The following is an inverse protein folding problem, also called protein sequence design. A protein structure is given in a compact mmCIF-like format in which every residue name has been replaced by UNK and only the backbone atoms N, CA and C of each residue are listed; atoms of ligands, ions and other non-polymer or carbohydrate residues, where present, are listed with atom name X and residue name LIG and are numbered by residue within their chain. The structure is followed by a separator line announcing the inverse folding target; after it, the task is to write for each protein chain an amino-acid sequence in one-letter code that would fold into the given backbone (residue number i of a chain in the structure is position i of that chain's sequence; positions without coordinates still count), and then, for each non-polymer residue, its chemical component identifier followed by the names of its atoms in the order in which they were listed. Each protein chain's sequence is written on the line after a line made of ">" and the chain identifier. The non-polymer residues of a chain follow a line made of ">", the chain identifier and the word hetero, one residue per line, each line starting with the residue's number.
data_IF_574877632500
#
_entry.id   IF_574877632500
#
_cell.length_a   1.000
_cell.length_b   1.000
_cell.length_c   1.000
_cell.angle_alpha   90.00
_cell.angle_beta   90.00
_cell.angle_gamma   90.00
#
_symmetry.space_group_name_H-M   'P 1'
#
loop_
_entity.id
_entity.type
_entity.pdbx_description
1 polymer ?
#
# COMPACT_ATOMS: atom_id res chain seq x y z
N UNK A 1 6.21 34.28 -10.25
CA UNK A 1 6.36 34.03 -11.18
C UNK A 1 5.34 33.14 -11.91
N UNK A 2 4.69 32.85 -12.91
CA UNK A 2 4.30 31.92 -13.50
C UNK A 2 4.70 30.96 -14.27
N UNK A 3 6.10 31.24 -14.71
CA UNK A 3 7.17 29.72 -14.92
C UNK A 3 6.07 28.35 -14.88
N UNK A 4 6.16 28.13 -13.40
CA UNK A 4 5.34 26.98 -12.94
C UNK A 4 4.38 26.02 -14.08
N UNK A 5 3.68 27.26 -14.23
CA UNK A 5 2.10 26.97 -14.32
C UNK A 5 2.30 26.85 -16.01
N UNK A 6 2.92 27.85 -16.73
CA UNK A 6 3.27 27.89 -18.53
C UNK A 6 3.92 26.55 -18.51
N UNK A 7 4.64 26.26 -17.79
CA UNK A 7 5.64 24.60 -18.39
C UNK A 7 4.56 23.65 -18.01
N UNK A 8 4.24 23.62 -16.91
CA UNK A 8 2.64 22.29 -16.48
C UNK A 8 1.82 22.53 -17.88
N UNK A 9 1.33 23.72 -18.24
CA UNK A 9 0.19 23.65 -19.36
C UNK A 9 1.03 22.97 -20.97
N UNK A 10 2.49 23.47 -21.48
CA UNK A 10 2.74 22.93 -22.17
C UNK A 10 3.05 21.78 -22.22
N UNK A 11 3.51 21.02 -20.90
CA UNK A 11 3.70 19.48 -20.63
C UNK A 11 2.39 19.02 -20.84
N UNK A 12 1.14 19.39 -20.45
CA UNK A 12 -0.20 18.82 -20.44
C UNK A 12 -1.23 18.72 -21.83
N UNK A 13 -0.57 19.87 -22.53
CA UNK A 13 -0.61 19.82 -23.96
C UNK A 13 -0.27 18.87 -24.93
N UNK A 14 1.47 18.44 -24.65
CA UNK A 14 2.43 17.38 -25.23
C UNK A 14 1.66 15.94 -24.80
N UNK A 15 0.52 15.69 -23.63
CA UNK A 15 0.38 14.87 -22.95
C UNK A 15 1.16 14.08 -22.03
N UNK A 16 1.52 14.69 -21.19
CA UNK A 16 2.42 14.26 -20.32
C UNK A 16 1.70 13.71 -18.86
N UNK A 17 0.43 14.04 -18.86
CA UNK A 17 -0.32 13.46 -17.98
C UNK A 17 -1.31 12.21 -18.52
N UNK A 18 -2.72 12.55 -19.69
CA UNK A 18 -3.01 12.14 -20.53
C UNK A 18 -2.77 12.34 -22.23
N UNK A 19 -2.40 10.91 -22.59
CA UNK A 19 -2.16 10.83 -24.20
C UNK A 19 -3.30 11.29 -25.01
N UNK A 20 -4.65 11.50 -24.50
CA UNK A 20 -6.14 11.70 -25.41
C UNK A 20 -6.35 13.39 -24.62
N UNK A 21 -5.79 14.30 -24.13
CA UNK A 21 -6.46 15.47 -23.65
C UNK A 21 -6.91 15.86 -24.68
N UNK A 22 -8.77 16.14 -24.47
CA UNK A 22 -10.04 16.83 -25.92
C UNK A 22 -9.67 18.00 -25.39
N UNK A 23 -9.52 18.52 -24.19
CA UNK A 23 -9.83 19.97 -23.76
C UNK A 23 -8.98 20.32 -21.97
N UNK A 24 -8.15 21.23 -23.19
CA UNK A 24 -7.51 21.81 -22.00
C UNK A 24 -7.75 23.74 -21.15
N UNK A 25 -8.34 23.76 -20.09
CA UNK A 25 -8.49 25.10 -19.47
C UNK A 25 -7.67 25.89 -18.66
N UNK A 26 -6.80 26.64 -19.04
CA UNK A 26 -6.35 27.07 -18.01
C UNK A 26 -7.37 27.89 -16.69
N UNK A 27 -6.58 28.24 -15.79
CA UNK A 27 -7.49 29.16 -14.68
C UNK A 27 -9.13 28.90 -14.33
N UNK A 28 -9.26 27.39 -14.21
CA UNK A 28 -11.03 27.01 -14.16
C UNK A 28 -11.47 27.12 -12.55
N UNK A 29 -12.53 28.09 -12.59
CA UNK A 29 -13.17 27.91 -11.16
C UNK A 29 -14.33 26.86 -10.88
N UNK A 30 -13.70 26.14 -9.68
CA UNK A 30 -14.42 25.14 -9.16
C UNK A 30 -14.98 25.87 -7.54
N UNK A 31 -15.82 25.84 -6.97
CA UNK A 31 -15.96 26.00 -5.57
C UNK A 31 -16.07 27.61 -5.53
N UNK A 32 -15.03 27.88 -4.24
CA UNK A 32 -15.12 29.10 -3.90
C UNK A 32 -13.40 29.72 -4.32
N UNK A 33 -12.43 28.32 -5.40
CA UNK A 33 -11.44 28.91 -5.78
C UNK A 33 -10.97 28.78 -7.64
N UNK A 34 -10.21 28.95 -7.81
CA UNK A 34 -9.52 29.06 -9.60
C UNK A 34 -8.50 28.22 -9.22
N UNK A 35 -8.62 26.74 -10.11
CA UNK A 35 -7.44 25.71 -10.28
C UNK A 35 -7.01 26.43 -11.19
N UNK A 36 -5.39 26.37 -11.68
CA UNK A 36 -4.90 26.42 -12.12
C UNK A 36 -5.54 25.56 -13.82
N UNK A 37 -5.40 24.52 -14.08
CA UNK A 37 -5.96 23.75 -14.82
C UNK A 37 -7.15 22.81 -15.08
N UNK A 38 -8.23 22.51 -15.49
CA UNK A 38 -9.52 21.78 -15.88
C UNK A 38 -9.23 20.86 -17.12
N UNK A 39 -8.95 19.96 -17.22
CA UNK A 39 -8.82 18.77 -18.54
C UNK A 39 -9.96 18.05 -18.58
N UNK A 40 -10.50 17.50 -19.66
CA UNK A 40 -10.80 16.60 -20.04
C UNK A 40 -10.23 15.65 -21.20
N UNK A 41 -10.11 14.32 -21.20
CA UNK A 41 -9.94 13.31 -21.96
C UNK A 41 -10.71 12.73 -23.23
N UNK A 42 -10.37 12.33 -24.16
CA UNK A 42 -11.63 11.57 -24.85
C UNK A 42 -11.79 10.78 -24.55
N UNK A 43 -11.69 9.91 -23.36
CA UNK A 43 -12.00 8.77 -22.82
C UNK A 43 -13.24 9.07 -21.75
N UNK A 44 -13.66 10.40 -21.85
CA UNK A 44 -14.33 11.07 -20.68
C UNK A 44 -13.79 11.14 -19.22
N UNK A 45 -12.42 11.59 -18.91
CA UNK A 45 -12.10 11.51 -17.71
C UNK A 45 -12.34 13.52 -17.48
N UNK A 46 -12.90 13.71 -16.62
CA UNK A 46 -12.54 14.97 -15.96
C UNK A 46 -11.88 15.39 -15.15
N UNK A 47 -10.97 16.10 -14.99
CA UNK A 47 -10.02 16.78 -14.01
C UNK A 47 -9.44 17.88 -13.61
N UNK A 48 -9.35 18.57 -12.29
CA UNK A 48 -8.96 19.47 -12.17
C UNK A 48 -7.17 19.68 -11.10
N UNK A 49 -6.62 20.57 -11.50
CA UNK A 49 -5.00 20.16 -11.26
C UNK A 49 -4.95 22.14 -10.62
N UNK A 50 -3.89 22.12 -9.91
CA UNK A 50 -3.59 22.71 -8.95
C UNK A 50 -1.66 23.04 -8.92
N UNK A 51 -1.39 23.96 -9.41
CA UNK A 51 0.13 23.86 -9.59
C UNK A 51 0.63 24.70 -8.02
N UNK A 52 2.07 23.86 -7.41
CA UNK A 52 2.72 24.54 -6.96
C UNK A 52 4.42 24.91 -7.34
N UNK A 53 4.39 25.75 -7.74
CA UNK A 53 6.58 25.85 -8.02
C UNK A 53 7.06 25.56 -6.34
N UNK A 54 8.43 24.98 -6.37
CA UNK A 54 9.17 24.87 -5.62
C UNK A 54 10.09 24.82 -5.96
N UNK A 55 10.87 26.07 -4.59
CA UNK A 55 12.38 26.95 -5.07
C UNK A 55 13.28 26.22 -3.58
N UNK A 56 12.65 26.20 -2.36
CA UNK A 56 13.34 25.86 -1.21
C UNK A 56 13.60 23.82 -1.25
N UNK A 57 15.06 23.95 -1.23
CA UNK A 57 15.59 23.22 -1.11
C UNK A 57 16.85 23.14 -0.10
N UNK A 58 17.11 21.85 0.46
CA UNK A 58 17.86 21.35 1.66
C UNK A 58 18.61 20.51 1.71
N UNK A 59 20.10 20.00 1.21
CA UNK A 59 20.74 18.95 1.35
C UNK A 59 19.65 17.79 0.43
N UNK A 60 19.59 18.67 -0.89
CA UNK A 60 19.04 17.53 -2.20
C UNK A 60 17.48 17.17 -1.58
N UNK A 61 16.75 17.81 -0.60
CA UNK A 61 15.20 17.77 -0.11
C UNK A 61 14.27 19.03 -0.50
N UNK A 62 13.89 19.09 -1.56
CA UNK A 62 12.59 20.20 -1.66
C UNK A 62 11.58 19.81 -0.84
N UNK A 63 11.12 21.39 -0.45
CA UNK A 63 10.19 21.29 1.12
C UNK A 63 9.13 22.60 0.35
N UNK A 64 7.95 22.73 0.64
CA UNK A 64 6.76 23.30 -0.09
C UNK A 64 5.91 23.55 1.42
N UNK A 65 5.79 24.35 2.02
CA UNK A 65 5.15 26.07 1.26
C UNK A 65 6.98 26.82 1.79
N UNK A 66 7.67 27.65 0.94
CA UNK A 66 8.64 28.26 1.82
C UNK A 66 8.38 29.50 3.00
N UNK A 67 7.07 29.68 2.71
CA UNK A 67 6.51 30.82 3.51
C UNK A 67 5.37 29.97 4.23
N UNK A 68 4.47 30.38 5.02
CA UNK A 68 3.14 30.36 5.46
C UNK A 68 1.75 30.68 4.31
N UNK A 69 1.10 29.72 4.04
CA UNK A 69 0.15 29.92 2.82
C UNK A 69 -1.07 29.10 3.15
N UNK A 70 -2.12 29.54 3.63
CA UNK A 70 -3.44 29.44 3.71
C UNK A 70 -4.50 29.31 2.52
N UNK A 71 -3.86 30.10 1.52
CA UNK A 71 -4.08 29.35 0.42
C UNK A 71 -3.93 28.56 -0.13
N UNK A 72 -2.54 28.03 -0.24
CA UNK A 72 -2.13 26.25 -0.46
C UNK A 72 -3.10 25.35 0.29
N UNK A 73 -3.38 25.35 1.46
CA UNK A 73 -4.18 24.57 2.21
C UNK A 73 -5.51 25.00 1.45
N UNK A 74 -6.01 26.04 1.70
CA UNK A 74 -7.70 25.81 0.58
C UNK A 74 -7.56 25.48 -0.33
N UNK A 75 -6.63 25.64 -1.29
CA UNK A 75 -6.87 24.62 -2.88
C UNK A 75 -6.57 23.13 -2.29
N UNK A 76 -6.10 22.77 -1.70
CA UNK A 76 -5.60 21.36 -1.42
C UNK A 76 -7.29 20.76 -1.29
N UNK A 77 -7.86 21.28 -0.19
CA UNK A 77 -9.15 21.11 0.48
C UNK A 77 -9.98 21.46 -0.44
N UNK A 78 -10.15 22.26 -1.73
CA UNK A 78 -11.07 22.30 -2.92
C UNK A 78 -10.73 21.30 -3.66
N UNK A 79 -9.55 20.48 -3.63
CA UNK A 79 -9.02 19.56 -5.06
C UNK A 79 -9.62 18.14 -3.98
N UNK A 80 -9.44 18.01 -2.80
CA UNK A 80 -10.64 16.94 -2.27
C UNK A 80 -12.32 16.83 -2.51
N UNK A 81 -12.76 18.29 -2.23
CA UNK A 81 -13.84 17.98 -2.56
C UNK A 81 -14.30 17.88 -3.99
N UNK A 82 -13.45 18.41 -5.02
CA UNK A 82 -13.73 17.99 -6.54
C UNK A 82 -13.54 16.21 -6.63
N UNK A 83 -12.40 15.78 -5.83
CA UNK A 83 -12.74 14.15 -5.75
C UNK A 83 -13.75 13.39 -5.45
N UNK A 84 -14.57 14.11 -4.43
CA UNK A 84 -15.96 13.60 -3.54
C UNK A 84 -16.92 14.06 -4.90
N UNK A 85 -16.63 14.83 -5.82
CA UNK A 85 -17.55 15.29 -6.83
C UNK A 85 -17.35 14.40 -8.04
N UNK A 86 -16.75 13.90 -8.23
CA UNK A 86 -16.20 12.60 -8.98
C UNK A 86 -15.05 12.61 -10.53
N UNK A 87 -14.74 14.10 -9.88
CA UNK A 87 -13.31 14.46 -10.63
C UNK A 87 -12.11 13.71 -10.31
N UNK A 88 -11.47 13.58 -11.39
CA UNK A 88 -9.99 13.29 -11.01
C UNK A 88 -9.64 14.56 -10.49
N UNK A 89 -8.47 14.48 -9.56
CA UNK A 89 -8.04 15.75 -8.90
C UNK A 89 -6.79 15.75 -9.04
N UNK A 90 -5.60 16.52 -9.23
CA UNK A 90 -4.17 16.29 -9.09
C UNK A 90 -3.55 17.82 -8.28
N UNK A 91 -2.76 17.44 -7.83
CA UNK A 91 -1.69 18.44 -6.72
C UNK A 91 -0.45 18.34 -7.63
N UNK A 92 0.43 19.26 -8.39
CA UNK A 92 1.75 19.19 -9.19
C UNK A 92 2.74 20.30 -8.10
N UNK A 93 3.81 19.55 -8.02
CA UNK A 93 4.69 20.37 -7.47
C UNK A 93 5.65 20.32 -8.36
N UNK A 94 6.08 21.76 -9.18
CA UNK A 94 6.82 22.04 -10.31
C UNK A 94 8.28 22.26 -9.36
N UNK A 95 9.37 21.45 -9.41
CA UNK A 95 10.71 21.36 -8.53
C UNK A 95 11.75 22.29 -9.66
N UNK A 96 12.03 23.22 -9.81
CA UNK A 96 12.50 24.65 -10.61
C UNK A 96 14.36 24.27 -10.37
N UNK A 97 14.53 23.21 -10.45
CA UNK A 97 15.89 22.71 -10.23
C UNK A 97 16.08 21.19 -10.32
N UNK A 98 17.14 20.30 -10.57
CA UNK A 98 17.68 19.13 -10.48
C UNK A 98 18.41 18.82 -9.63
N UNK A 99 18.88 17.34 -9.25
CA UNK A 99 19.22 16.56 -8.04
C UNK A 99 18.61 16.48 -7.06
N UNK A 100 16.99 16.88 -7.09
CA UNK A 100 16.22 16.75 -5.86
C UNK A 100 15.84 15.29 -5.50
N UNK A 101 16.20 14.92 -4.19
CA UNK A 101 15.72 13.06 -4.02
C UNK A 101 14.18 13.08 -3.77
N UNK A 102 13.74 14.10 -3.36
CA UNK A 102 12.38 13.58 -3.01
C UNK A 102 11.60 15.15 -2.55
N UNK A 103 10.46 15.54 -2.84
CA UNK A 103 9.87 16.84 -2.20
C UNK A 103 8.52 16.38 -1.22
N UNK A 104 8.96 17.42 0.47
CA UNK A 104 8.12 16.81 1.54
C UNK A 104 7.11 18.11 1.49
N UNK A 105 6.33 18.31 2.51
CA UNK A 105 5.34 19.16 3.05
C UNK A 105 6.54 19.92 4.19
N UNK A 106 6.68 21.03 4.12
CA UNK A 106 7.39 21.94 5.11
C UNK A 106 6.75 21.92 6.65
N UNK A 107 6.73 20.94 6.92
CA UNK A 107 6.15 20.62 8.57
C UNK A 107 6.52 21.64 9.57
N UNK A 108 8.12 22.57 9.49
CA UNK A 108 8.55 23.64 10.72
C UNK A 108 7.44 24.77 10.09
N UNK A 109 7.64 24.99 8.69
CA UNK A 109 7.02 26.72 7.92
C UNK A 109 5.05 25.92 7.95
N UNK A 110 4.60 25.37 7.97
CA UNK A 110 3.22 24.82 7.91
C UNK A 110 3.23 23.72 8.14
N UNK A 111 2.71 23.32 8.92
CA UNK A 111 2.03 22.26 9.53
C UNK A 111 0.81 21.32 9.10
N UNK A 112 0.13 22.48 9.02
CA UNK A 112 -1.63 22.57 8.69
C UNK A 112 -1.60 21.90 6.78
N UNK A 113 -0.68 22.03 6.54
CA UNK A 113 -0.09 21.93 5.05
C UNK A 113 0.15 20.70 4.64
N UNK A 114 1.03 20.28 5.58
CA UNK A 114 1.18 18.45 5.91
C UNK A 114 0.19 17.72 6.04
N UNK A 115 -0.64 18.02 6.80
CA UNK A 115 -1.97 17.73 7.51
C UNK A 115 -3.10 17.40 6.56
N UNK A 116 -2.77 18.59 5.81
CA UNK A 116 -3.96 18.33 4.26
C UNK A 116 -3.43 18.04 3.24
N UNK A 117 -2.06 17.69 2.65
CA UNK A 117 -1.88 16.71 2.05
C UNK A 117 -2.20 14.91 2.17
N UNK A 118 -2.06 14.98 3.47
CA UNK A 118 -2.32 13.18 4.33
C UNK A 118 -4.03 13.15 3.70
N UNK A 119 -4.61 14.55 4.21
CA UNK A 119 -5.90 13.75 3.75
C UNK A 119 -6.27 14.21 2.20
N UNK A 120 -5.40 15.03 1.55
CA UNK A 120 -5.91 14.61 0.30
C UNK A 120 -5.54 13.04 -0.42
N UNK A 121 -4.56 12.96 -0.21
CA UNK A 121 -3.88 11.56 -0.87
C UNK A 121 -4.88 10.23 0.07
N UNK A 122 -5.36 10.44 0.89
CA UNK A 122 -6.58 9.59 1.71
C UNK A 122 -7.70 9.67 0.71
N UNK A 123 -7.98 10.88 0.14
CA UNK A 123 -9.63 10.97 -0.86
C UNK A 123 -9.13 10.83 -2.00
N UNK A 124 -8.22 10.50 -2.47
CA UNK A 124 -7.55 10.18 -3.95
C UNK A 124 -7.51 11.34 -4.29
N UNK A 125 -6.74 12.44 -3.91
CA UNK A 125 -6.11 13.46 -5.12
C UNK A 125 -5.01 12.90 -4.96
N UNK A 126 -4.37 12.64 -6.52
CA UNK A 126 -2.96 12.52 -6.78
C UNK A 126 -2.04 13.48 -6.75
N UNK A 127 -1.01 13.15 -6.21
CA UNK A 127 0.34 14.43 -5.61
C UNK A 127 1.29 14.24 -6.31
N UNK A 128 1.80 14.72 -7.22
CA UNK A 128 2.92 14.31 -8.34
C UNK A 128 3.90 15.79 -8.33
N UNK A 129 4.81 15.15 -8.74
CA UNK A 129 6.04 16.37 -8.40
C UNK A 129 7.45 15.96 -9.76
N UNK A 130 7.86 17.20 -10.29
CA UNK A 130 8.66 16.23 -11.35
C UNK A 130 9.43 17.53 -11.58
N UNK A 131 10.86 17.61 -11.59
CA UNK A 131 11.74 18.53 -11.79
C UNK A 131 11.97 18.87 -12.82
N UNK A 132 12.71 20.28 -13.16
CA UNK A 132 12.93 20.71 -14.31
C UNK A 132 14.31 21.10 -14.79
N UNK A 133 14.72 20.88 -16.17
CA UNK A 133 15.60 21.36 -17.03
C UNK A 133 15.78 23.14 -16.77
N UNK A 134 16.78 23.23 -16.51
CA UNK A 134 16.64 24.84 -16.53
C UNK A 134 17.65 25.29 -17.32
N UNK A 135 17.37 26.02 -18.35
CA UNK A 135 18.49 26.89 -18.97
C UNK A 135 17.84 28.65 -18.67
N UNK A 136 19.37 29.37 -19.27
CA UNK A 136 19.37 30.85 -19.38
C UNK A 136 17.76 31.47 -19.24
N UNK A 137 16.92 31.10 -20.57
CA UNK A 137 15.82 31.59 -20.83
C UNK A 137 14.69 30.55 -20.81
N UNK A 138 14.48 29.32 -20.75
CA UNK A 138 13.97 28.22 -20.56
C UNK A 138 13.77 27.47 -19.04
N UNK A 139 12.37 26.67 -18.94
CA UNK A 139 12.52 25.95 -17.86
C UNK A 139 11.34 24.72 -18.46
N UNK A 140 12.01 23.51 -18.60
CA UNK A 140 10.83 22.83 -19.15
C UNK A 140 10.91 21.40 -17.93
N UNK A 141 9.52 20.59 -17.72
CA UNK A 141 9.46 19.50 -16.72
C UNK A 141 10.36 18.53 -17.47
N UNK A 142 11.07 17.53 -16.68
CA UNK A 142 11.59 16.59 -17.07
C UNK A 142 11.28 15.61 -15.93
N UNK A 143 11.96 14.75 -15.05
CA UNK A 143 12.27 14.05 -14.52
C UNK A 143 10.76 13.59 -13.42
N UNK A 144 10.15 12.86 -12.95
CA UNK A 144 8.91 12.82 -11.89
C UNK A 144 9.88 12.45 -10.26
N UNK A 145 9.21 13.28 -9.67
CA UNK A 145 10.36 13.28 -8.02
C UNK A 145 9.58 12.34 -7.11
N UNK A 146 9.96 12.16 -6.19
CA UNK A 146 8.78 10.97 -4.90
C UNK A 146 8.10 11.79 -4.05
N UNK A 147 7.07 11.98 -3.68
CA UNK A 147 6.63 12.74 -2.94
C UNK A 147 6.46 12.12 -1.61
N UNK A 148 7.12 12.86 -0.55
CA UNK A 148 6.66 12.25 0.71
C UNK A 148 6.01 12.77 1.62
N UNK A 149 4.70 12.27 2.19
CA UNK A 149 3.98 13.44 2.69
C UNK A 149 4.03 12.73 4.33
N UNK A 150 4.14 11.44 4.34
CA UNK A 150 4.32 11.11 6.21
C UNK A 150 5.49 10.13 6.03
N UNK A 151 5.51 9.59 7.46
CA UNK A 151 6.65 8.15 7.34
C UNK A 151 6.50 7.15 6.50
N UNK A 152 5.05 6.63 6.00
CA UNK A 152 4.83 5.62 5.13
C UNK A 152 5.68 5.90 3.47
N UNK A 153 5.94 6.93 3.25
CA UNK A 153 6.51 6.93 2.05
C UNK A 153 7.69 6.78 1.78
N UNK A 154 8.44 6.19 3.10
CA UNK A 154 9.73 6.30 3.11
C UNK A 154 10.03 4.76 4.05
N UNK A 155 9.12 3.80 3.96
CA UNK A 155 9.17 2.54 4.33
C UNK A 155 9.86 1.46 3.45
N UNK A 156 8.95 1.17 2.30
CA UNK A 156 9.61 0.94 1.34
C UNK A 156 11.04 0.30 0.98
N UNK A 157 11.51 1.18 0.61
CA UNK A 157 13.05 1.47 0.64
C UNK A 157 13.87 0.64 1.42
N UNK A 158 13.83 0.93 2.76
CA UNK A 158 14.36 0.31 3.90
C UNK A 158 14.39 -1.21 4.16
N UNK A 159 13.29 -1.15 4.00
CA UNK A 159 12.38 -2.67 4.16
C UNK A 159 12.54 -3.99 3.10
N UNK A 160 12.61 -3.60 2.21
CA UNK A 160 13.28 -4.39 0.83
C UNK A 160 14.18 -4.44 0.99
N UNK A 161 15.46 -3.77 1.25
CA UNK A 161 16.86 -3.40 1.48
C UNK A 161 17.04 -4.76 2.64
N UNK A 162 16.51 -4.13 3.69
CA UNK A 162 16.75 -5.24 4.74
C UNK A 162 16.14 -6.80 4.31
N UNK A 163 15.23 -6.80 3.63
CA UNK A 163 14.63 -8.01 3.10
C UNK A 163 15.46 -8.90 2.09
N UNK A 164 16.04 -8.38 1.19
CA UNK A 164 16.88 -8.49 0.51
C UNK A 164 18.46 -9.14 0.99
N UNK A 165 18.62 -8.43 2.58
CA UNK A 165 20.16 -9.20 3.07
C UNK A 165 19.95 -10.24 3.87
N UNK A 166 18.47 -10.20 4.44
CA UNK A 166 18.20 -11.32 5.24
C UNK A 166 17.09 -12.39 5.41
N UNK A 167 16.22 -12.22 4.16
CA UNK A 167 15.06 -12.80 4.14
C UNK A 167 15.37 -14.51 4.70
N UNK A 168 14.58 -15.16 4.87
CA UNK A 168 14.69 -16.52 5.79
C UNK A 168 14.36 -17.35 4.22
N UNK A 169 14.89 -18.48 4.28
CA UNK A 169 14.74 -19.41 2.70
C UNK A 169 13.77 -20.26 3.17
N UNK A 170 12.79 -20.85 2.47
CA UNK A 170 11.13 -21.03 2.95
C UNK A 170 11.14 -21.43 1.19
N UNK A 171 10.43 -22.95 1.52
CA UNK A 171 9.94 -23.74 0.26
C UNK A 171 9.16 -23.22 -0.43
N UNK A 172 8.19 -22.49 0.04
CA UNK A 172 7.25 -21.83 -0.78
C UNK A 172 7.59 -20.79 -1.31
N UNK A 173 8.80 -20.14 -1.35
CA UNK A 173 9.57 -19.03 -1.66
C UNK A 173 10.38 -19.46 -3.08
N UNK A 174 11.15 -20.14 -3.27
CA UNK A 174 11.87 -20.88 -4.07
C UNK A 174 10.91 -21.09 -5.47
N UNK A 175 9.60 -21.51 -5.71
CA UNK A 175 8.62 -21.62 -6.89
C UNK A 175 7.64 -20.70 -6.39
N UNK A 176 7.24 -19.62 -6.38
CA UNK A 176 6.29 -19.06 -5.83
C UNK A 176 4.94 -18.96 -6.56
N UNK A 177 4.20 -20.19 -7.09
CA UNK A 177 3.27 -20.47 -7.99
C UNK A 177 2.48 -20.48 -7.79
N UNK A 178 1.03 -19.67 -8.18
CA UNK A 178 -0.44 -19.60 -7.79
C UNK A 178 -1.02 -20.42 -6.46
N UNK A 179 -0.13 -21.92 -6.97
CA UNK A 179 -0.85 -23.12 -5.95
C UNK A 179 -0.29 -23.21 -4.91
N UNK A 180 1.01 -22.76 -5.12
CA UNK A 180 2.30 -22.78 -4.02
C UNK A 180 1.96 -21.56 -2.81
N UNK A 181 1.96 -20.57 -3.41
CA UNK A 181 1.55 -19.93 -2.49
C UNK A 181 0.02 -19.58 -1.92
N UNK A 182 -1.10 -19.86 -2.73
CA UNK A 182 -1.94 -20.02 -2.03
C UNK A 182 -1.99 -21.34 -0.82
N UNK A 183 -1.49 -22.38 -0.86
CA UNK A 183 -1.36 -23.55 0.16
C UNK A 183 -0.66 -22.84 1.48
N UNK A 184 0.54 -22.63 0.84
CA UNK A 184 1.53 -21.83 1.85
C UNK A 184 0.76 -21.21 2.92
N UNK A 185 -0.24 -19.94 2.47
CA UNK A 185 -0.46 -19.13 2.94
C UNK A 185 -1.68 -19.78 3.83
N UNK A 186 -2.31 -20.48 3.28
CA UNK A 186 -3.40 -21.35 3.95
C UNK A 186 -3.40 -22.01 5.09
N UNK A 187 -1.72 -22.77 5.04
CA UNK A 187 -1.19 -23.67 6.19
C UNK A 187 -0.59 -22.32 6.98
N UNK A 188 -0.07 -21.46 6.93
CA UNK A 188 0.81 -20.77 7.87
C UNK A 188 -0.26 -19.99 9.09
N UNK A 189 -1.83 -19.95 8.69
CA UNK A 189 -2.72 -19.21 9.24
C UNK A 189 -2.42 -19.99 10.79
N UNK A 190 -2.60 -19.77 11.58
CA UNK A 190 -2.58 -19.90 13.32
C UNK A 190 -1.68 -21.11 13.25
N UNK A 191 -0.26 -21.09 12.53
CA UNK A 191 1.16 -22.63 12.16
C UNK A 191 2.03 -21.66 12.35
N UNK A 192 2.84 -22.22 13.21
CA UNK A 192 4.06 -21.74 12.71
C UNK A 192 4.72 -21.97 11.76
N UNK A 193 5.60 -21.59 10.99
CA UNK A 193 6.43 -21.85 9.69
C UNK A 193 7.37 -22.81 10.03
N UNK A 194 7.95 -23.38 10.77
CA UNK A 194 8.94 -24.61 11.12
C UNK A 194 7.94 -25.93 11.17
N UNK A 195 6.76 -25.31 11.67
CA UNK A 195 5.84 -27.08 11.78
C UNK A 195 4.87 -27.04 9.87
N UNK A 196 5.13 -25.79 9.40
CA UNK A 196 4.55 -26.00 8.27
C UNK A 196 5.25 -26.30 7.22
N UNK A 197 6.51 -26.42 7.15
CA UNK A 197 7.34 -26.84 6.24
C UNK A 197 7.81 -28.76 5.80
N UNK A 198 7.47 -29.02 6.92
CA UNK A 198 7.34 -30.67 6.44
C UNK A 198 6.08 -31.23 6.12
N UNK A 199 4.92 -30.60 6.23
CA UNK A 199 3.76 -30.66 5.60
C UNK A 199 3.44 -30.17 4.30
N UNK A 200 4.19 -28.58 4.14
CA UNK A 200 3.83 -28.28 2.76
C UNK A 200 4.57 -28.97 1.69
N UNK A 201 5.99 -30.13 2.06
CA UNK A 201 6.61 -30.78 1.21
C UNK A 201 5.67 -32.53 0.83
N UNK A 202 5.29 -32.47 2.23
CA UNK A 202 4.82 -33.53 2.35
C UNK A 202 3.34 -33.66 1.16
N UNK A 203 2.49 -32.45 1.26
CA UNK A 203 1.22 -32.09 0.72
C UNK A 203 1.47 -32.00 -0.94
N UNK A 204 2.43 -31.12 -1.03
CA UNK A 204 3.12 -31.26 -2.24
C UNK A 204 3.15 -32.63 -3.27
N UNK A 205 4.04 -33.11 -2.65
CA UNK A 205 4.29 -34.68 -2.84
C UNK A 205 2.94 -35.74 -3.13
N UNK A 206 1.71 -35.57 -2.75
CA UNK A 206 0.69 -35.94 -2.60
C UNK A 206 -0.29 -35.14 -3.40
N UNK A 207 -0.79 -34.07 -3.67
CA UNK A 207 -1.37 -33.28 -4.35
C UNK A 207 -0.57 -32.35 -4.59
N UNK A 208 -0.04 -32.05 -5.93
CA UNK A 208 1.04 -31.09 -6.29
C UNK A 208 0.55 -30.04 -7.32
N UNK A 209 -0.94 -30.35 -7.42
CA UNK A 209 -1.48 -29.07 -8.55
C UNK A 209 -3.25 -29.28 -7.91
N UNK A 210 -4.04 -28.28 -8.54
CA UNK A 210 -5.13 -27.93 -7.86
C UNK A 210 -6.32 -28.86 -8.67
N UNK A 211 -6.18 -29.77 -9.70
CA UNK A 211 -6.68 -30.74 -9.78
C UNK A 211 -6.50 -31.93 -9.09
N UNK A 212 -5.54 -32.39 -8.43
CA UNK A 212 -5.44 -33.02 -7.76
C UNK A 212 -5.82 -32.64 -6.34
N UNK A 213 -5.46 -31.99 -5.62
CA UNK A 213 -6.51 -31.06 -4.52
C UNK A 213 -8.02 -31.15 -4.84
N UNK A 214 -8.85 -30.80 -5.79
CA UNK A 214 -10.31 -31.09 -6.30
C UNK A 214 -10.62 -32.66 -6.12
N UNK A 215 -9.77 -33.44 -6.58
CA UNK A 215 -10.02 -34.46 -7.09
C UNK A 215 -10.22 -35.70 -5.55
N UNK A 216 -9.03 -34.84 -4.72
CA UNK A 216 -8.84 -35.94 -3.46
C UNK A 216 -9.82 -36.46 -2.58
N UNK A 217 -10.33 -37.75 -2.43
CA UNK A 217 -10.58 -38.04 -1.00
C UNK A 217 -10.81 -37.09 0.46
N UNK A 218 -11.41 -36.78 0.87
CA UNK A 218 -11.71 -35.25 2.22
C UNK A 218 -11.28 -36.78 3.58
N UNK A 219 -11.21 -37.79 3.30
CA UNK A 219 -10.46 -38.44 4.18
C UNK A 219 -9.02 -38.75 4.10
N UNK A 220 -8.29 -38.73 2.66
CA UNK A 220 -7.05 -38.68 2.31
C UNK A 220 -6.61 -37.16 2.82
N UNK A 221 -7.37 -36.51 2.35
CA UNK A 221 -6.72 -35.01 2.46
C UNK A 221 -7.22 -34.48 4.08
N UNK A 222 -7.70 -34.94 4.90
CA UNK A 222 -7.66 -34.82 6.32
C UNK A 222 -6.26 -35.41 6.82
N UNK A 223 -5.79 -36.83 6.44
CA UNK A 223 -4.85 -37.44 6.93
C UNK A 223 -3.90 -36.68 6.49
N UNK A 224 -3.90 -36.04 5.25
CA UNK A 224 -2.20 -35.57 5.06
C UNK A 224 -2.41 -33.95 5.72
N UNK A 225 -3.11 -33.46 6.30
CA UNK A 225 -3.53 -32.28 7.24
C UNK A 225 -3.55 -32.28 8.61
N UNK A 226 -3.31 -33.92 9.43
CA UNK A 226 -3.28 -34.25 10.77
C UNK A 226 -2.10 -33.69 11.38
N UNK A 227 -2.55 -33.03 12.62
CA UNK A 227 -1.65 -32.20 13.24
C UNK A 227 -1.69 -30.40 12.73
N UNK A 228 -1.77 -30.28 11.97
CA UNK A 228 -1.82 -28.86 11.66
C UNK A 228 -2.47 -27.69 12.25
N UNK A 229 -4.33 -28.63 12.78
CA UNK A 229 -5.19 -28.44 13.43
C UNK A 229 -6.10 -27.38 12.40
N UNK A 230 -7.36 -27.32 13.06
CA UNK A 230 -7.99 -26.02 12.33
C UNK A 230 -8.43 -26.51 10.63
N UNK A 231 -9.11 -27.95 11.06
CA UNK A 231 -9.29 -28.76 9.54
C UNK A 231 -10.44 -28.21 8.67
N UNK A 232 -11.32 -27.22 9.34
CA UNK A 232 -12.26 -26.33 8.26
C UNK A 232 -11.46 -25.67 7.28
N UNK A 233 -9.90 -25.27 6.81
CA UNK A 233 -8.95 -24.76 6.24
C UNK A 233 -8.62 -25.47 5.14
N UNK A 234 -8.20 -26.91 5.49
CA UNK A 234 -8.23 -28.31 4.70
C UNK A 234 -9.60 -28.73 4.04
N UNK A 235 -10.50 -28.55 4.57
CA UNK A 235 -11.73 -28.58 3.31
C UNK A 235 -12.29 -27.05 2.54
N UNK A 236 -12.26 -26.43 3.37
CA UNK A 236 -12.03 -24.64 2.55
C UNK A 236 -11.39 -24.91 1.22
N UNK A 237 -10.16 -25.48 1.36
CA UNK A 237 -9.45 -25.41 0.53
C UNK A 237 -9.61 -26.44 -0.78
N UNK A 238 -9.95 -27.49 -0.68
CA UNK A 238 -10.50 -28.24 -1.37
C UNK A 238 -11.73 -27.69 -1.93
N UNK A 239 -12.78 -27.17 -1.24
CA UNK A 239 -13.95 -26.43 -2.23
C UNK A 239 -13.37 -25.85 -2.90
N UNK A 240 -12.56 -24.83 -2.76
CA UNK A 240 -11.61 -23.81 -3.43
C UNK A 240 -11.07 -24.24 -4.50
N UNK A 241 -10.79 -25.38 -4.47
CA UNK A 241 -10.16 -26.09 -5.46
C UNK A 241 -10.68 -26.58 -6.48
N UNK A 242 -12.38 -27.78 -6.28
CA UNK A 242 -13.04 -27.94 -6.94
C UNK A 242 -13.98 -26.47 -7.82
N UNK A 243 -13.82 -25.47 -7.03
CA UNK A 243 -14.95 -24.46 -8.15
C UNK A 243 -13.59 -23.94 -9.10
N UNK A 244 -12.27 -23.14 -8.56
CA UNK A 244 -10.84 -23.08 -9.79
C UNK A 244 -11.28 -24.39 -10.65
N UNK A 245 -11.52 -25.18 -10.53
CA UNK A 245 -11.54 -26.60 -11.59
C UNK A 245 -12.65 -26.14 -12.58
N UNK A 246 -14.08 -26.32 -12.14
CA UNK A 246 -15.45 -25.79 -12.61
C UNK A 246 -15.57 -24.69 -12.99
N UNK A 247 -15.22 -23.53 -12.87
CA UNK A 247 -15.05 -22.33 -13.11
C UNK A 247 -14.49 -21.21 -13.61
N UNK A 248 -12.89 -21.96 -13.70
CA UNK A 248 -11.96 -21.48 -13.77
C UNK A 248 -10.87 -22.06 -14.95
N UNK A 249 -11.15 -23.65 -15.09
CA UNK A 249 -10.37 -24.17 -16.02
C UNK A 249 -8.79 -24.76 -15.18
N UNK A 250 -8.74 -24.93 -13.93
CA UNK A 250 -8.22 -25.53 -13.18
C UNK A 250 -6.94 -24.40 -13.10
N UNK A 251 -7.41 -23.22 -13.87
CA UNK A 251 -6.39 -21.91 -12.94
C UNK A 251 -6.49 -21.35 -12.37
N UNK A 252 -5.98 -20.87 -11.20
CA UNK A 252 -6.23 -19.92 -10.11
C UNK A 252 -6.37 -18.59 -10.80
N UNK A 253 -7.40 -17.58 -10.72
CA UNK A 253 -7.88 -16.80 -11.02
C UNK A 253 -6.64 -15.56 -10.69
N UNK A 254 -6.00 -14.77 -11.02
CA UNK A 254 -4.85 -13.91 -11.15
C UNK A 254 -6.01 -12.10 -10.32
N UNK A 255 -7.13 -12.41 -10.47
CA UNK A 255 -7.66 -10.71 -10.05
C UNK A 255 -8.09 -11.14 -8.57
N UNK A 256 -7.79 -9.76 -7.82
CA UNK A 256 -8.40 -10.05 -6.51
C UNK A 256 -9.43 -10.23 -6.05
N UNK A 257 -10.59 -9.48 -7.08
CA UNK A 257 -11.83 -9.69 -6.90
C UNK A 257 -12.31 -10.96 -7.13
N UNK A 258 -11.60 -11.44 -7.92
CA UNK A 258 -11.92 -13.51 -8.18
C UNK A 258 -12.10 -13.92 -6.59
N UNK A 259 -10.38 -13.85 -6.57
CA UNK A 259 -9.83 -14.37 -5.81
C UNK A 259 -11.25 -14.29 -4.10
N UNK A 260 -11.12 -13.57 -3.82
CA UNK A 260 -12.24 -12.90 -2.96
C UNK A 260 -13.95 -13.96 -3.07
N UNK A 261 -13.92 -14.73 -4.20
CA UNK A 261 -14.86 -15.43 -4.60
C UNK A 261 -14.85 -16.85 -3.72
N UNK A 262 -13.48 -17.35 -3.81
CA UNK A 262 -13.33 -18.63 -3.25
C UNK A 262 -13.15 -18.65 -2.41
N UNK A 263 -14.02 -20.21 -1.59
CA UNK A 263 -14.34 -20.73 -0.32
C UNK A 263 -13.07 -20.45 0.77
N UNK A 264 -12.49 -19.76 1.61
CA UNK A 264 -11.39 -19.63 2.93
C UNK A 264 -10.88 -19.01 2.37
N UNK A 265 -11.00 -18.01 1.22
CA UNK A 265 -9.47 -16.66 1.16
C UNK A 265 -10.49 -15.35 1.02
N UNK A 266 -9.91 -15.10 2.53
CA UNK A 266 -10.14 -13.63 2.77
C UNK A 266 -9.06 -12.44 2.11
N UNK A 267 -9.08 -11.21 2.39
CA UNK A 267 -8.84 -9.96 1.98
C UNK A 267 -7.27 -10.62 2.21
N UNK A 268 -6.61 -11.18 3.37
CA UNK A 268 -5.39 -10.67 3.50
C UNK A 268 -4.63 -12.24 2.16
N UNK A 269 -5.62 -13.40 2.32
CA UNK A 269 -5.15 -14.23 1.05
C UNK A 269 -4.85 -14.01 -0.06
N UNK A 270 -5.92 -13.28 -0.42
CA UNK A 270 -5.80 -13.15 -1.44
C UNK A 270 -5.12 -11.72 -1.83
N UNK A 271 -4.86 -10.52 -1.47
CA UNK A 271 -3.71 -9.91 -1.64
C UNK A 271 -2.42 -10.81 -1.49
N UNK A 272 -1.79 -11.68 -0.31
CA UNK A 272 -0.78 -12.47 -0.55
C UNK A 272 -0.41 -13.32 -2.17
N UNK A 273 -1.69 -13.92 -2.91
CA UNK A 273 -1.55 -13.94 -3.98
C UNK A 273 -1.79 -13.36 -4.98
N UNK A 274 -2.34 -12.57 -4.88
CA UNK A 274 -2.10 -11.66 -6.21
C UNK A 274 -0.85 -10.47 -5.91
N UNK A 275 -0.39 -10.31 -4.95
CA UNK A 275 0.41 -9.78 -5.32
C UNK A 275 2.59 -10.78 -5.52
N UNK A 276 1.91 -11.80 -4.77
CA UNK A 276 3.15 -12.74 -4.74
C UNK A 276 3.33 -13.80 -6.06
N UNK A 277 2.06 -14.29 -6.21
CA UNK A 277 2.14 -14.84 -7.13
C UNK A 277 1.99 -14.42 -9.04
N UNK A 278 1.47 -13.05 -9.14
CA UNK A 278 0.45 -12.33 -9.79
C UNK A 278 1.24 -10.50 -10.17
N UNK A 279 1.69 -10.75 -9.34
CA UNK A 279 3.04 -9.36 -9.35
C UNK A 279 1.50 -7.85 -9.25
N UNK A 280 0.65 -8.08 -8.72
CA UNK A 280 -0.25 -6.78 -8.57
C UNK A 280 0.10 -6.00 -6.99
N UNK A 281 -0.19 -4.92 -7.31
CA UNK A 281 -0.06 -3.86 -6.57
C UNK A 281 -1.37 -3.98 -5.29
N UNK A 282 -1.33 -4.79 -4.78
CA UNK A 282 -2.36 -5.38 -4.11
C UNK A 282 -1.41 -6.01 -1.99
N UNK A 283 -2.11 -4.98 -1.32
CA UNK A 283 -1.23 -5.31 0.14
C UNK A 283 -2.42 -6.28 0.55
N UNK A 284 -1.41 -6.78 1.77
CA UNK A 284 -1.56 -8.67 2.24
C UNK A 284 -1.37 -7.90 3.60
N UNK A 285 -2.87 -7.51 4.21
CA UNK A 285 -2.94 -6.71 5.62
C UNK A 285 -3.24 -7.79 6.77
N UNK A 286 -2.55 -8.18 7.89
CA UNK A 286 -2.99 -9.26 8.76
C UNK A 286 -2.30 -8.24 10.09
N UNK A 287 -2.81 -9.35 11.07
CA UNK A 287 -2.59 -8.88 12.78
C UNK A 287 -0.88 -8.41 12.65
N UNK A 288 0.11 -8.76 12.28
CA UNK A 288 1.80 -8.29 11.90
C UNK A 288 1.07 -7.27 11.41
N UNK A 289 0.92 -7.16 10.27
CA UNK A 289 0.91 -5.97 9.69
C UNK A 289 0.47 -4.22 10.03
N UNK A 290 -0.98 -4.27 10.50
CA UNK A 290 -1.42 -4.14 12.02
C UNK A 290 -0.91 -3.26 13.32
N UNK A 291 -0.46 -4.63 13.51
CA UNK A 291 1.00 -3.95 14.84
C UNK A 291 2.20 -3.04 14.60
N UNK A 292 2.61 -3.56 13.27
CA UNK A 292 4.42 -2.75 12.95
C UNK A 292 3.64 -1.26 12.61
N UNK A 293 2.14 -1.23 11.89
CA UNK A 293 2.17 0.29 11.47
C UNK A 293 1.68 0.98 12.59
N UNK A 294 0.83 0.43 13.50
CA UNK A 294 0.69 0.82 14.39
C UNK A 294 1.66 1.38 15.43
N UNK A 295 2.24 0.86 15.47
CA UNK A 295 3.71 1.43 16.30
C UNK A 295 5.03 2.00 15.61
N UNK A 296 4.56 1.88 13.87
CA UNK A 296 5.45 3.19 13.50
C UNK A 296 4.86 4.67 13.38
N UNK A 297 3.32 4.52 13.77
CA UNK A 297 2.58 5.62 13.56
C UNK A 297 2.23 6.38 14.49
N UNK A 298 2.58 5.42 15.87
CA UNK A 298 1.60 5.69 17.13
C UNK A 298 0.59 5.58 16.67
N UNK A 299 -0.49 4.79 16.14
CA UNK A 299 -1.99 4.60 15.82
C UNK A 299 -3.02 4.50 16.93
N UNK A 300 -3.11 5.74 17.28
CA UNK A 300 -4.66 5.01 18.67
C UNK A 300 -6.16 3.98 18.50
N UNK A 301 -5.37 4.06 17.25
CA UNK A 301 -7.34 3.17 16.57
C UNK A 301 -7.39 2.05 17.01
N UNK A 302 -8.33 1.40 17.02
CA UNK A 302 -8.29 -0.07 17.20
C UNK A 302 -7.97 -0.81 16.17
N UNK A 303 -6.76 -1.19 16.16
CA UNK A 303 -6.67 -2.61 15.16
C UNK A 303 -7.49 -3.81 14.87
N UNK A 304 -8.45 -4.04 15.47
CA UNK A 304 -9.96 -5.13 15.41
C UNK A 304 -10.87 -4.23 14.95
N UNK A 305 -10.93 -2.84 14.28
CA UNK A 305 -11.99 -2.28 13.39
C UNK A 305 -11.88 -2.50 11.97
N UNK A 306 -12.70 -2.84 11.34
CA UNK A 306 -12.40 -3.81 9.94
C UNK A 306 -12.12 -1.82 8.90
N UNK A 307 -12.55 -1.18 9.62
CA UNK A 307 -12.35 0.55 9.12
C UNK A 307 -11.17 0.89 9.39
N UNK A 308 -10.55 0.63 10.11
CA UNK A 308 -8.85 0.35 10.56
C UNK A 308 -8.32 -0.26 9.65
N UNK A 309 -8.51 -1.28 9.58
CA UNK A 309 -8.08 -2.26 8.72
C UNK A 309 -7.93 -2.01 7.16
N UNK A 310 -8.99 -1.30 6.23
CA UNK A 310 -9.26 -0.74 4.98
C UNK A 310 -8.53 0.75 4.88
N UNK A 311 -8.70 1.13 6.10
CA UNK A 311 -7.72 2.36 6.08
C UNK A 311 -5.75 2.09 5.71
N UNK A 312 -5.80 1.14 6.47
CA UNK A 312 -4.29 0.52 6.44
C UNK A 312 -4.18 -0.49 4.76
N UNK A 313 -5.08 -1.02 4.55
CA UNK A 313 -5.27 -1.29 3.10
C UNK A 313 -4.88 -0.21 1.78
N UNK A 314 -5.51 0.85 2.01
CA UNK A 314 -5.98 2.06 1.12
C UNK A 314 -3.93 2.51 1.39
N UNK A 315 -3.51 2.92 2.54
CA UNK A 315 -2.61 3.47 2.80
C UNK A 315 -1.28 2.82 2.25
N UNK A 316 -1.27 1.47 2.48
CA UNK A 316 -0.42 0.65 1.75
C UNK A 316 -0.45 0.61 0.41
N UNK A 317 -1.66 0.25 -0.36
CA UNK A 317 -1.90 0.45 -2.05
C UNK A 317 -0.86 1.26 -2.53
N UNK A 318 -0.98 2.71 -2.18
CA UNK A 318 -0.31 3.77 -2.18
C UNK A 318 1.13 4.10 -2.41
N UNK A 319 1.58 3.33 -1.68
CA UNK A 319 2.90 3.13 -1.46
C UNK A 319 3.75 1.74 -1.57
N UNK A 320 3.15 1.07 -1.89
CA UNK A 320 3.35 -0.36 -2.58
C UNK A 320 4.37 -0.22 -3.77
N UNK A 321 5.56 -0.74 -3.97
CA UNK A 321 6.37 -0.79 -5.19
C UNK A 321 5.07 -1.67 -6.25
N UNK A 322 5.54 -0.86 -7.18
CA UNK A 322 4.70 -1.75 -8.24
C UNK A 322 5.71 -2.87 -9.30
N UNK A 323 7.02 -3.15 -9.02
CA UNK A 323 8.10 -3.54 -9.30
C UNK A 323 8.18 -5.06 -9.01
N UNK A 324 7.66 -4.51 -7.15
CA UNK A 324 8.43 -5.56 -6.10
C UNK A 324 7.06 -5.51 -5.45
N UNK A 325 5.62 -5.79 -5.54
CA UNK A 325 5.02 -5.93 -4.60
C UNK A 325 4.59 -7.25 -3.76
N UNK A 326 4.57 -8.16 -4.46
CA UNK A 326 4.97 -9.60 -3.67
C UNK A 326 6.22 -9.32 -2.33
N UNK A 327 6.96 -8.71 -3.20
CA UNK A 327 8.34 -8.82 -1.31
C UNK A 327 8.21 -7.59 -0.55
N UNK A 328 7.55 -6.75 -0.77
CA UNK A 328 6.98 -5.59 -0.23
C UNK A 328 6.22 -6.80 1.05
N UNK A 329 5.04 -7.41 0.57
CA UNK A 329 4.37 -8.02 1.55
C UNK A 329 4.67 -9.22 2.38
N UNK A 330 6.11 -9.64 1.54
CA UNK A 330 6.62 -11.04 2.14
C UNK A 330 7.89 -9.92 3.58
N UNK A 331 8.40 -9.22 3.23
CA UNK A 331 8.93 -8.32 3.94
C UNK A 331 8.19 -7.93 4.93
N UNK A 332 7.41 -7.60 4.86
CA UNK A 332 6.22 -6.72 6.45
C UNK A 332 6.06 -7.99 6.96
N UNK A 333 5.37 -9.34 6.43
CA UNK A 333 5.36 -10.12 7.07
C UNK A 333 6.41 -11.14 8.08
N UNK A 334 7.65 -10.74 7.79
CA UNK A 334 8.52 -11.29 7.69
C UNK A 334 9.52 -10.14 8.75
N UNK A 335 9.15 -9.13 8.64
CA UNK A 335 9.55 -7.96 9.49
C UNK A 335 8.41 -7.94 11.35
N UNK A 336 7.21 -8.58 11.07
CA UNK A 336 6.64 -8.91 11.85
C UNK A 336 6.78 -10.25 13.09
N UNK A 337 6.80 -11.12 11.88
CA UNK A 337 7.48 -12.41 12.82
C UNK A 337 8.19 -12.35 13.04
N UNK A 338 9.98 -11.51 12.88
CA UNK A 338 10.95 -12.06 13.46
C UNK A 338 11.32 -10.84 13.94
N UNK A 339 11.08 -9.57 14.09
CA UNK A 339 11.55 -8.29 14.47
C UNK A 339 10.92 -7.49 15.57
N UNK A 340 9.35 -7.01 15.01
CA UNK A 340 8.44 -6.02 15.53
C UNK A 340 7.54 -7.21 15.68
N UNK A 341 7.89 -8.20 17.28
CA UNK A 341 7.39 -9.01 17.69
C UNK A 341 6.15 -8.58 18.24
N UNK A 342 5.02 -9.75 18.65
CA UNK A 342 3.99 -9.55 19.17
C UNK A 342 4.22 -9.41 20.87
N UNK A 343 4.65 -10.12 21.48
CA UNK A 343 4.71 -10.76 22.61
C UNK A 343 6.38 -10.44 22.85
N UNK A 344 6.88 -9.72 24.37
CA UNK A 344 8.12 -9.87 24.73
C UNK A 344 8.70 -8.35 24.23
N UNK A 345 9.89 -8.16 24.31
CA UNK A 345 10.78 -6.77 23.94
C UNK A 345 10.64 -7.17 22.08
N UNK A 346 10.22 -5.97 20.99
CA UNK A 346 10.75 -6.11 19.77
C UNK A 346 12.39 -5.86 19.61
N UNK A 347 12.69 -6.08 18.70
CA UNK A 347 14.14 -5.96 18.42
C UNK A 347 14.30 -4.70 17.50
N UNK A 348 13.94 -3.83 18.42
CA UNK A 348 13.98 -2.51 17.70
C UNK A 348 15.32 -1.86 17.09
N UNK A 349 16.10 -2.76 17.73
CA UNK A 349 17.78 -2.59 16.92
C UNK A 349 17.76 -2.69 15.63
N UNK A 350 17.03 -3.51 15.12
CA UNK A 350 17.74 -4.76 14.08
C UNK A 350 16.50 -4.40 13.23
N UNK A 351 15.53 -3.06 12.95
CA UNK A 351 14.45 -2.98 12.64
C UNK A 351 15.04 -2.10 11.59
N UNK A 352 14.49 -2.10 10.35
CA UNK A 352 14.50 -1.52 9.04
C UNK A 352 13.81 -0.04 8.97
N UNK A 353 13.35 -0.05 9.88
CA UNK A 353 12.35 1.52 10.04
C UNK A 353 12.75 1.86 12.04
N UNK A 354 14.07 2.14 12.34
CA UNK A 354 14.30 1.97 13.65
C UNK A 354 14.21 3.42 13.86
N UNK A 355 14.73 4.41 12.62
CA UNK A 355 14.47 5.85 12.73
C UNK A 355 13.54 6.42 12.61
N UNK A 356 12.29 5.66 11.60
CA UNK A 356 11.26 6.29 11.49
C UNK A 356 10.27 6.10 12.39
N UNK A 357 10.37 5.00 13.26
CA UNK A 357 9.50 4.56 14.29
C UNK A 357 8.92 5.64 15.08
N UNK A 358 7.63 6.28 15.36
CA UNK A 358 7.35 7.22 16.35
C UNK A 358 7.33 6.12 18.19
N UNK A 359 6.41 4.98 17.95
CA UNK A 359 6.95 4.48 19.11
C UNK A 359 8.04 4.29 19.61
N UNK A 360 9.47 3.59 18.65
CA UNK A 360 10.13 3.87 19.55
C UNK A 360 10.89 4.72 20.43
N UNK A 361 10.73 5.72 19.26
CA UNK A 361 11.29 7.69 19.80
C UNK A 361 10.68 7.82 20.77
N UNK A 362 9.46 7.22 20.97
CA UNK A 362 8.79 7.66 22.73
C UNK A 362 8.75 6.61 23.10
N UNK A 363 9.70 5.98 23.24
CA UNK A 363 10.21 4.39 23.88
C UNK A 363 8.47 3.74 24.86
N UNK A 364 7.20 4.14 23.75
CA UNK A 364 6.15 3.54 23.95
C UNK A 364 5.79 2.29 22.88
N UNK A 365 6.86 1.39 22.54
CA UNK A 365 6.54 0.67 21.68
C UNK A 365 5.60 -0.53 21.99
N UNK A 366 5.42 -0.93 23.79
CA UNK A 366 4.72 -1.97 24.36
C UNK A 366 3.34 -1.54 24.87
N UNK A 367 2.78 -0.26 23.88
CA UNK A 367 1.50 0.32 24.53
C UNK A 367 0.56 0.16 23.10
N UNK A 368 1.50 0.11 21.68
CA UNK A 368 0.88 -0.35 20.25
C UNK A 368 0.93 -1.79 20.25
N UNK A 369 -0.15 -2.59 19.55
CA UNK A 369 -1.46 -1.49 18.72
C UNK A 369 -2.16 -1.54 20.21
N UNK A 370 -3.32 -0.73 19.44
CA UNK A 370 -4.08 -0.41 21.14
C UNK A 370 -5.37 -1.26 19.97
N UNK A 371 -5.91 -1.97 21.39
CA UNK A 371 -7.08 -2.94 21.40
C UNK A 371 -8.64 -2.59 21.98
N UNK A 372 -9.72 -2.52 21.57
CA UNK A 372 -10.96 -2.13 22.64
C UNK A 372 -10.89 -3.34 23.33
N UNK A 373 -10.97 -3.26 24.55
CA UNK A 373 -11.70 -4.26 25.34
C UNK A 373 -12.95 -5.09 25.36
N UNK A 374 -12.83 -6.10 24.80
CA UNK A 374 -13.75 -6.60 25.15
C UNK A 374 -14.93 -6.71 25.79
N UNK A 375 -16.08 -6.79 25.19
CA UNK A 375 -17.21 -6.57 26.45
C UNK A 375 -17.35 -8.02 27.28
N UNK A 376 -17.83 -8.19 28.51
CA UNK A 376 -17.70 -9.27 29.06
C UNK A 376 -19.29 -9.53 28.56
N UNK A 377 -18.60 -11.01 28.15
CA UNK A 377 -19.59 -11.60 27.68
C UNK A 377 -20.73 -11.87 28.78
N UNK A 378 -22.28 -11.37 28.46
CA UNK A 378 -23.49 -11.73 29.25
C UNK A 378 -23.49 -13.27 29.68
N UNK A 379 -23.46 -13.51 30.67
CA UNK A 379 -23.42 -15.30 30.70
C UNK A 379 -25.15 -15.05 31.44
N UNK A 380 -26.14 -15.44 30.21
CA UNK A 380 -27.39 -15.64 30.84
C UNK A 380 -27.64 -17.48 31.67
N UNK A 381 -27.63 -17.29 32.94
CA UNK A 381 -27.57 -18.40 33.95
C UNK A 381 -29.41 -18.74 33.30
N UNK A 382 -29.43 -19.67 32.30
CA UNK A 382 -30.36 -20.49 32.39
C UNK A 382 -31.04 -21.29 33.53
#
# INVERSE_FOLDING_TARGET
>A
SNAPNKVVGEWLAEGGLYKDISLLRPETTFGHSRFDFYMESASGRKAFMEVKGVTLENHDVAAFPDAPSQRAVKHVEELIEARKQGFDAYLMFVIQMKGIRYVEPNWNTQPAFGEVLQRARSAGVRILAYDCMVGEDSLTIDEPVPVFVDSLDRIAQPLLAWYDAGRRILPWREEPTPYHVWLSEIMLQQTRVEAVKAYYDRFLQALPDVESLAAVEEEKLLKLWEGLGYYNRARNLKKAAMKVVSEYGGQIPGKYEELLKLPGIGSYTAGAIASIAFGQVQPAVDGNVLRILSRLRMDERDILDAKVKRAVEEDLAGIMPADRPGDFNQAMMELGAMVCIPNGAAKCTECPWRDLCQAREQERVGEFPKKASKKPRHIEKK
#
